data_IF_318969435700
#
_entry.id   IF_318969435700
#
_cell.length_a   1.000
_cell.length_b   1.000
_cell.length_c   1.000
_cell.angle_alpha   90.00
_cell.angle_beta   90.00
_cell.angle_gamma   90.00
#
_symmetry.space_group_name_H-M   'P 1'
#
loop_
_entity.id
_entity.type
_entity.pdbx_description
1 polymer ?
#
# COMPACT_ATOMS: atom_id res chain seq x y z
N UNK A 1 5.60 -8.98 5.57
CA UNK A 1 5.07 -8.42 4.52
C UNK A 1 5.02 -9.59 3.75
N UNK A 2 6.60 -9.74 3.24
CA UNK A 2 6.59 -10.56 1.86
C UNK A 2 5.78 -12.27 1.97
N UNK A 3 5.47 -12.70 3.04
CA UNK A 3 4.29 -13.62 3.21
C UNK A 3 2.79 -13.67 3.49
N UNK A 4 2.64 -12.58 3.58
CA UNK A 4 1.26 -11.70 3.48
C UNK A 4 0.57 -11.11 1.53
N UNK A 5 2.06 -11.06 1.33
CA UNK A 5 2.14 -10.54 -0.11
C UNK A 5 1.82 -12.07 -0.68
N UNK A 6 2.67 -12.87 -0.70
CA UNK A 6 2.22 -14.68 -1.16
C UNK A 6 0.87 -15.16 -1.44
N UNK A 7 0.54 -15.07 -0.25
CA UNK A 7 -0.21 -15.79 0.52
C UNK A 7 -1.37 -14.87 -0.39
N UNK A 8 -1.94 -13.81 -0.10
CA UNK A 8 -2.99 -12.96 -1.34
C UNK A 8 -2.68 -12.89 -2.61
N UNK A 9 -1.35 -13.37 -3.12
CA UNK A 9 -0.87 -13.54 -4.64
C UNK A 9 -1.19 -14.57 -4.86
N UNK A 10 -1.23 -15.92 -4.17
CA UNK A 10 -1.29 -17.09 -4.57
C UNK A 10 -2.74 -17.51 -4.68
N UNK A 11 -3.45 -16.58 -3.82
CA UNK A 11 -4.98 -16.55 -4.68
C UNK A 11 -5.55 -15.88 -5.80
N UNK A 12 -4.23 -15.34 -6.58
CA UNK A 12 -5.23 -13.95 -7.54
C UNK A 12 -5.35 -12.57 -7.21
N UNK A 13 -5.27 -12.74 -5.41
CA UNK A 13 -6.07 -11.17 -4.75
C UNK A 13 -4.62 -10.55 -5.04
N UNK A 14 -5.06 -9.29 -4.34
CA UNK A 14 -4.28 -7.94 -4.02
C UNK A 14 -4.05 -7.56 -2.54
N UNK A 15 -3.02 -6.98 -2.20
CA UNK A 15 -2.77 -6.28 -0.66
C UNK A 15 -3.32 -4.46 -0.92
N UNK A 16 -4.29 -4.05 -0.53
CA UNK A 16 -4.49 -2.64 0.28
C UNK A 16 -3.99 -2.96 1.38
N UNK A 17 -2.87 -1.58 1.41
CA UNK A 17 -2.55 -0.83 2.41
C UNK A 17 -2.92 0.45 2.83
N UNK A 18 -3.99 0.57 3.75
CA UNK A 18 -3.84 1.71 4.50
C UNK A 18 -2.69 3.01 4.82
N UNK A 19 -2.05 3.60 4.32
CA UNK A 19 -0.86 3.61 5.30
C UNK A 19 -1.28 5.58 5.62
N UNK A 20 -1.00 6.08 6.68
CA UNK A 20 -0.12 7.76 6.96
C UNK A 20 0.69 8.25 5.70
N UNK A 21 0.67 9.43 5.08
CA UNK A 21 1.50 9.62 4.06
C UNK A 21 2.21 10.02 3.67
N UNK A 22 2.78 10.47 5.13
CA UNK A 22 4.26 10.54 5.86
C UNK A 22 4.77 10.21 6.74
N UNK A 23 5.97 9.13 6.57
CA UNK A 23 6.72 8.06 7.54
C UNK A 23 6.18 6.71 7.22
N UNK A 24 5.32 6.56 7.46
CA UNK A 24 4.64 4.78 7.41
C UNK A 24 4.55 4.48 5.77
N UNK A 25 4.33 5.48 4.97
CA UNK A 25 4.42 4.92 3.74
C UNK A 25 5.95 4.48 2.82
N UNK A 26 6.81 5.60 3.50
CA UNK A 26 8.38 5.57 2.95
C UNK A 26 8.75 4.20 3.32
N UNK A 27 8.80 4.01 5.01
CA UNK A 27 9.22 2.58 5.32
C UNK A 27 8.09 1.42 4.77
N UNK A 28 7.05 1.37 3.86
CA UNK A 28 6.53 0.03 3.05
C UNK A 28 7.14 0.36 2.05
N UNK A 29 6.94 1.12 1.32
CA UNK A 29 8.12 1.55 0.14
C UNK A 29 9.65 0.74 0.28
N UNK A 30 9.95 1.29 1.44
CA UNK A 30 11.58 0.75 1.61
C UNK A 30 11.53 -1.28 1.51
N UNK A 31 10.60 -1.60 2.30
CA UNK A 31 10.32 -3.06 2.66
C UNK A 31 9.86 -3.79 1.76
N UNK A 32 9.09 -3.07 0.36
CA UNK A 32 8.44 -3.39 -0.76
C UNK A 32 9.67 -3.81 -1.76
N UNK A 33 10.69 -2.41 -1.56
CA UNK A 33 12.23 -2.47 -2.65
C UNK A 33 12.89 -3.82 -2.04
N UNK A 34 13.02 -4.08 -0.83
CA UNK A 34 13.78 -5.04 -0.59
C UNK A 34 12.86 -6.83 -0.41
N UNK A 35 12.12 -6.87 -0.95
CA UNK A 35 11.12 -7.90 -1.01
C UNK A 35 11.41 -8.13 -2.18
N UNK A 36 11.32 -6.78 -3.17
CA UNK A 36 11.27 -7.37 -4.63
C UNK A 36 12.87 -7.83 -5.29
N UNK A 37 13.79 -6.75 -4.55
CA UNK A 37 15.20 -6.71 -4.95
C UNK A 37 15.86 -8.25 -4.50
N UNK A 38 15.03 -8.65 -3.23
CA UNK A 38 15.66 -9.90 -2.87
C UNK A 38 14.47 -11.40 -3.21
N UNK A 39 13.72 -10.96 -4.29
CA UNK A 39 12.49 -12.00 -4.69
C UNK A 39 11.86 -12.96 -4.12
N UNK A 40 11.81 -12.10 -2.72
CA UNK A 40 10.86 -13.31 -1.30
C UNK A 40 9.01 -13.90 -1.58
N UNK A 41 8.96 -13.00 -2.79
CA UNK A 41 7.67 -13.70 -2.89
C UNK A 41 7.76 -14.56 -4.18
N UNK A 42 8.07 -15.68 -3.86
CA UNK A 42 8.40 -16.54 -4.85
C UNK A 42 7.20 -16.94 -5.60
N UNK A 43 7.17 -17.44 -6.89
CA UNK A 43 6.47 -17.90 -7.87
C UNK A 43 5.38 -16.50 -8.47
N UNK A 44 5.38 -15.39 -7.97
CA UNK A 44 5.23 -13.97 -8.83
C UNK A 44 6.52 -13.03 -9.17
N UNK A 45 6.49 -12.59 -9.78
CA UNK A 45 7.59 -11.73 -10.42
C UNK A 45 6.38 -10.51 -11.31
N UNK A 46 7.42 -9.50 -10.99
CA UNK A 46 6.79 -8.12 -11.86
C UNK A 46 5.37 -7.76 -11.48
N UNK A 47 4.94 -7.85 -10.00
CA UNK A 47 4.25 -7.14 -9.53
C UNK A 47 3.80 -6.23 -9.23
N UNK A 48 2.88 -5.35 -9.52
CA UNK A 48 2.46 -3.77 -9.46
C UNK A 48 2.35 -3.48 -8.40
N UNK A 49 3.19 -2.33 -8.11
CA UNK A 49 2.90 -1.11 -6.53
C UNK A 49 2.59 -0.35 -6.83
N UNK A 50 1.06 0.53 -6.32
CA UNK A 50 0.22 1.64 -6.69
C UNK A 50 0.55 2.53 -5.64
N UNK A 51 1.26 3.37 -5.66
CA UNK A 51 1.27 4.52 -4.67
C UNK A 51 -0.15 5.87 -4.73
N UNK A 52 -1.25 5.38 -4.47
CA UNK A 52 -2.12 6.48 -4.67
C UNK A 52 -2.37 6.78 -3.30
N UNK A 53 -1.67 8.10 -3.73
CA UNK A 53 -1.60 9.40 -2.48
C UNK A 53 -0.95 10.57 -2.82
N UNK A 54 -1.34 11.75 -3.57
CA UNK A 54 -0.53 13.20 -3.81
C UNK A 54 -0.05 13.25 -2.80
N UNK A 55 -0.22 13.51 -2.07
CA UNK A 55 0.35 13.63 -0.68
C UNK A 55 1.63 12.73 0.35
N UNK A 56 1.60 11.63 -0.42
CA UNK A 56 1.98 10.54 -0.16
C UNK A 56 3.59 10.32 -1.17
N UNK A 57 3.15 10.87 -2.19
CA UNK A 57 4.14 11.04 -3.38
C UNK A 57 4.91 12.26 -3.19
N UNK A 58 4.06 13.39 -2.93
CA UNK A 58 5.09 15.12 -2.44
C UNK A 58 5.71 14.64 -1.48
N UNK A 59 5.58 13.85 -0.26
CA UNK A 59 6.63 13.17 0.91
C UNK A 59 7.56 12.84 -0.01
N UNK A 60 7.18 11.22 -0.10
CA UNK A 60 8.15 10.22 -0.83
C UNK A 60 9.62 11.41 -1.51
N UNK A 61 9.18 12.04 -2.81
CA UNK A 61 9.71 13.35 -3.41
C UNK A 61 10.98 14.07 -2.60
N UNK A 62 10.04 14.87 -1.19
CA UNK A 62 10.64 15.48 -0.27
C UNK A 62 12.15 14.34 0.66
N UNK A 63 11.60 13.02 0.77
CA UNK A 63 12.39 11.99 1.55
C UNK A 63 13.21 12.09 0.47
N UNK A 64 13.31 11.89 -0.56
CA UNK A 64 14.37 11.49 -1.86
C UNK A 64 15.68 12.62 -2.01
N UNK A 65 14.96 14.11 -0.71
CA UNK A 65 15.87 15.19 -1.44
C UNK A 65 16.95 15.05 0.00
N UNK A 66 16.43 14.10 1.00
CA UNK A 66 17.06 14.51 2.11
C UNK A 66 18.76 14.52 1.95
N UNK A 67 19.19 15.48 2.76
CA UNK A 67 20.69 15.11 2.71
C UNK A 67 21.27 14.08 3.60
N UNK A 68 22.52 13.49 3.32
CA UNK A 68 22.86 12.00 3.19
C UNK A 68 22.97 12.06 5.09
N UNK A 69 23.55 13.15 5.43
CA UNK A 69 23.79 13.27 6.87
C UNK A 69 22.39 12.69 8.06
N UNK A 70 21.40 13.01 7.46
CA UNK A 70 19.90 12.61 7.79
C UNK A 70 19.22 11.74 7.65
N UNK A 71 19.93 10.45 6.83
CA UNK A 71 19.91 9.29 6.82
C UNK A 71 20.75 8.03 7.49
N UNK A 72 20.15 6.97 7.51
CA UNK A 72 21.00 6.28 8.37
C UNK A 72 22.29 5.54 7.47
N UNK A 73 23.05 4.81 7.85
CA UNK A 73 24.18 4.09 7.74
C UNK A 73 23.66 2.86 6.30
N UNK A 74 22.57 2.52 5.94
CA UNK A 74 22.31 1.57 5.11
C UNK A 74 21.94 2.06 4.10
N UNK A 75 21.03 3.34 4.14
CA UNK A 75 20.18 4.01 3.58
C UNK A 75 21.52 5.02 2.74
N UNK A 76 22.55 5.33 3.14
CA UNK A 76 23.77 5.91 2.44
C UNK A 76 24.17 4.88 1.21
N UNK A 77 24.24 3.51 1.95
CA UNK A 77 25.04 2.46 1.16
C UNK A 77 24.70 2.57 -0.10
N UNK A 78 23.17 2.47 0.13
CA UNK A 78 22.40 2.32 -1.02
C UNK A 78 22.51 3.57 -2.33
N UNK A 79 22.35 4.41 -1.80
CA UNK A 79 22.79 5.49 -2.47
C UNK A 79 23.91 5.87 -3.14
N UNK A 80 24.97 5.63 -2.07
CA UNK A 80 26.27 5.50 -2.85
C UNK A 80 26.26 4.35 -4.28
N UNK A 81 25.78 2.84 -4.25
CA UNK A 81 25.77 2.16 -5.08
C UNK A 81 24.71 2.60 -5.94
N UNK A 82 23.91 3.50 -6.52
CA UNK A 82 23.10 4.34 -7.72
C UNK A 82 21.50 3.60 -7.14
N UNK A 83 21.17 2.88 -5.97
CA UNK A 83 19.99 2.28 -5.52
C UNK A 83 19.04 3.52 -5.08
N UNK A 84 17.76 3.70 -5.17
CA UNK A 84 17.21 4.32 -5.09
C UNK A 84 16.68 3.46 -3.65
N UNK A 85 16.51 4.13 -1.99
CA UNK A 85 15.74 3.24 -1.25
C UNK A 85 14.36 3.22 -1.09
N UNK A 86 13.67 4.27 -1.83
CA UNK A 86 12.18 4.14 -1.79
C UNK A 86 11.36 4.02 -3.23
N UNK A 87 12.61 3.47 -3.74
CA UNK A 87 11.88 3.15 -5.80
C UNK A 87 11.92 1.68 -6.25
N UNK A 88 11.25 0.73 -6.50
CA UNK A 88 11.33 -0.58 -7.18
C UNK A 88 10.89 -0.63 -8.11
N UNK A 89 11.19 -1.45 -9.10
CA UNK A 89 10.45 -1.90 -10.75
C UNK A 89 9.11 -1.91 -10.39
N UNK A 90 7.82 -1.52 -11.26
CA UNK A 90 6.62 -1.46 -11.14
C UNK A 90 6.03 -0.79 -10.14
N UNK A 91 6.98 0.28 -9.68
CA UNK A 91 6.24 1.27 -8.76
C UNK A 91 5.29 2.24 -9.37
N UNK A 92 4.20 2.59 -9.31
CA UNK A 92 3.24 3.42 -9.75
C UNK A 92 3.01 4.38 -9.14
N UNK A 93 3.02 5.98 -9.48
CA UNK A 93 2.29 6.93 -8.95
C UNK A 93 1.17 7.72 -9.03
N UNK A 94 -0.07 7.97 -8.68
CA UNK A 94 -1.19 8.21 -9.27
C UNK A 94 -1.42 9.31 -8.97
N UNK A 95 -1.23 10.41 -9.28
CA UNK A 95 -1.94 12.06 -8.87
C UNK A 95 -2.96 12.23 -9.54
N UNK A 96 -3.16 11.93 -10.37
CA UNK A 96 -4.56 11.54 -10.96
C UNK A 96 -5.56 11.17 -11.03
N UNK A 97 -6.90 11.46 -10.88
CA UNK A 97 -8.35 10.52 -10.21
C UNK A 97 -8.71 9.83 -11.40
N UNK A 98 -8.36 9.73 -12.39
CA UNK A 98 -8.49 9.34 -13.35
C UNK A 98 -7.25 7.90 -13.28
N UNK A 99 -6.53 7.84 -13.23
CA UNK A 99 -5.53 6.93 -13.00
C UNK A 99 -5.69 6.05 -11.42
N UNK A 100 -6.45 6.49 -10.51
CA UNK A 100 -6.78 5.99 -9.45
C UNK A 100 -7.25 5.34 -9.77
N UNK A 101 -8.73 5.50 -10.52
CA UNK A 101 -9.45 4.76 -10.82
C UNK A 101 -9.43 3.54 -11.45
N UNK A 102 -8.40 3.41 -12.49
CA UNK A 102 -7.54 2.26 -13.47
C UNK A 102 -7.16 1.37 -12.65
N UNK A 103 -6.51 1.91 -11.40
CA UNK A 103 -6.08 0.38 -10.66
C UNK A 103 -7.12 -0.36 -10.34
N UNK A 104 -8.22 -0.12 -10.00
CA UNK A 104 -9.05 -1.25 -9.56
C UNK A 104 -9.36 -2.25 -10.82
N UNK A 105 -9.43 -1.64 -12.28
CA UNK A 105 -9.30 -2.64 -13.44
C UNK A 105 -8.66 -2.81 -14.07
N UNK A 106 -6.99 -3.09 -13.10
CA UNK A 106 -6.15 -4.14 -13.14
C UNK A 106 -6.64 -5.75 -12.61
N UNK A 107 -6.34 -6.52 -13.08
CA UNK A 107 -6.97 -7.90 -12.46
C UNK A 107 -5.69 -8.35 -12.11
N UNK A 108 -4.90 -7.75 -12.55
CA UNK A 108 -3.32 -8.70 -11.50
C UNK A 108 -2.90 -8.24 -10.29
N UNK A 109 -2.53 -9.28 -9.55
CA UNK A 109 -2.15 -9.31 -8.40
C UNK A 109 -1.18 -8.19 -8.16
N UNK A 110 -1.74 -7.07 -7.00
CA UNK A 110 -0.84 -5.97 -7.11
C UNK A 110 -0.74 -5.40 -5.54
N UNK A 111 0.03 -4.58 -4.72
CA UNK A 111 -0.39 -3.89 -3.45
C UNK A 111 -0.37 -2.37 -4.15
N UNK A 112 -1.50 -2.04 -3.11
CA UNK A 112 -2.27 -0.84 -3.16
C UNK A 112 -1.62 0.27 -1.69
N UNK A 113 -0.97 1.00 -1.93
CA UNK A 113 -0.38 1.38 -1.18
C UNK A 113 -1.58 3.13 -1.11
N UNK A 114 -2.18 3.60 0.22
CA UNK A 114 -2.81 4.69 -0.11
C UNK A 114 -3.65 5.35 1.42
N UNK A 115 -3.48 6.60 1.67
CA UNK A 115 -3.91 7.52 2.69
C UNK A 115 -5.37 7.39 2.59
N UNK A 116 -6.13 7.19 3.75
CA UNK A 116 -5.17 7.67 5.17
C UNK A 116 -4.84 5.89 5.67
N UNK A 117 -4.74 6.32 6.57
CA UNK A 117 -3.91 5.31 7.33
C UNK A 117 -4.76 4.49 8.54
N UNK A 118 -6.06 5.11 8.98
CA UNK A 118 -7.18 4.64 9.49
C UNK A 118 -8.50 4.80 8.78
N UNK A 119 -8.55 4.89 7.25
CA UNK A 119 -9.17 4.52 6.51
C UNK A 119 -10.70 5.70 6.69
N UNK A 120 -10.29 6.57 7.33
CA UNK A 120 -11.94 7.65 7.46
C UNK A 120 -11.82 8.49 6.08
N UNK A 121 -10.81 8.89 5.73
CA UNK A 121 -10.47 9.65 4.40
C UNK A 121 -9.81 9.25 3.33
N UNK A 122 -9.42 9.97 2.26
CA UNK A 122 -8.39 10.06 1.41
C UNK A 122 -9.03 8.45 0.20
N UNK A 123 -8.03 8.25 -0.85
CA UNK A 123 -8.48 8.01 -1.95
C UNK A 123 -8.37 6.25 -1.58
N UNK A 124 -7.95 5.57 -0.34
CA UNK A 124 -8.07 4.53 0.33
C UNK A 124 -9.77 3.62 0.62
N UNK A 125 -10.53 4.81 0.58
CA UNK A 125 -12.22 4.19 0.77
C UNK A 125 -12.19 4.00 -0.68
N UNK A 126 -12.33 4.62 -1.67
CA UNK A 126 -12.38 3.81 -3.07
C UNK A 126 -12.07 2.50 -2.63
N UNK A 127 -9.95 2.27 -2.51
CA UNK A 127 -9.90 1.25 -2.67
C UNK A 127 -10.75 0.29 -1.82
N UNK A 128 -10.95 0.19 -0.93
CA UNK A 128 -11.97 -0.24 0.51
C UNK A 128 -12.99 -0.51 -0.41
N UNK A 129 -14.07 0.33 -1.12
CA UNK A 129 -15.00 -0.52 -1.58
C UNK A 129 -14.83 -1.24 -2.72
N UNK A 130 -13.94 -1.26 -3.53
CA UNK A 130 -13.59 -2.04 -4.88
C UNK A 130 -12.91 -3.89 -3.94
N UNK A 131 -12.72 -3.80 -2.88
CA UNK A 131 -11.53 -4.82 -2.90
C UNK A 131 -12.34 -5.29 -1.53
N UNK A 132 -13.05 -4.93 -0.73
CA UNK A 132 -13.21 -5.45 0.81
C UNK A 132 -14.02 -6.82 0.68
N UNK A 133 -14.89 -6.99 -0.50
CA UNK A 133 -15.87 -7.84 -0.45
C UNK A 133 -15.11 -9.18 -1.33
N UNK A 134 -13.91 -9.19 -1.80
CA UNK A 134 -13.11 -10.29 -3.20
C UNK A 134 -12.22 -11.04 -1.72
N UNK A 135 -12.90 -12.00 -1.19
CA UNK A 135 -12.05 -13.12 -0.37
C UNK A 135 -10.58 -12.84 -0.57
N UNK A 136 -9.76 -12.99 -2.21
CA UNK A 136 -9.03 -13.44 -2.18
C UNK A 136 -7.87 -11.96 -1.61
N UNK A 137 -8.20 -11.16 -1.45
CA UNK A 137 -7.48 -9.92 -0.97
C UNK A 137 -7.67 -10.12 0.05
N UNK A 138 -6.44 -9.06 0.43
CA UNK A 138 -6.18 -8.98 2.14
C UNK A 138 -6.03 -7.17 2.10
N UNK A 139 -6.42 -7.19 3.40
CA UNK A 139 -6.73 -5.36 4.13
C UNK A 139 -5.52 -5.27 4.95
N UNK A 140 -4.44 -5.27 4.45
CA UNK A 140 -2.96 -4.77 5.60
C UNK A 140 -2.61 -3.66 6.33
N UNK A 141 -2.77 -4.00 7.49
CA UNK A 141 -3.01 -2.24 8.55
C UNK A 141 -1.48 -2.95 8.98
N UNK A 142 -0.44 -1.88 8.98
CA UNK A 142 0.90 -1.47 9.33
C UNK A 142 0.64 -0.29 9.95
N UNK A 143 -0.34 -0.15 10.93
CA UNK A 143 -0.06 1.23 12.14
C UNK A 143 -1.51 1.04 13.08
N UNK A 144 -1.14 1.47 14.26
CA UNK A 144 -2.47 1.65 14.86
C UNK A 144 -3.51 2.01 14.32
N UNK A 145 -5.01 1.54 14.89
CA UNK A 145 -6.13 1.99 14.57
C UNK A 145 -7.08 2.69 15.63
N UNK A 146 -6.99 3.80 15.68
CA UNK A 146 -7.87 3.94 16.38
C UNK A 146 -9.54 3.64 16.67
N UNK A 147 -9.61 3.64 17.82
CA UNK A 147 -11.16 3.52 18.22
C UNK A 147 -12.36 4.68 17.37
N UNK A 148 -13.14 4.40 17.27
CA UNK A 148 -14.56 4.87 16.04
C UNK A 148 -14.14 4.88 14.50
N UNK A 149 -13.01 4.38 14.46
CA UNK A 149 -12.57 4.39 12.88
C UNK A 149 -12.69 3.25 12.20
N UNK A 150 -13.01 3.99 10.67
CA UNK A 150 -13.17 2.28 9.70
C UNK A 150 -12.17 1.74 9.85
N UNK A 151 -11.09 1.52 10.09
CA UNK A 151 -9.65 0.85 9.92
C UNK A 151 -9.66 0.20 11.47
N UNK A 152 -10.41 0.62 12.31
CA UNK A 152 -10.55 -0.45 13.42
C UNK A 152 -11.74 -1.29 13.34
N UNK A 153 -13.19 -0.83 12.90
CA UNK A 153 -13.84 -1.54 12.46
C UNK A 153 -13.51 -2.37 11.92
N UNK A 154 -12.73 -3.00 10.52
CA UNK A 154 -12.35 -3.83 9.86
C UNK A 154 -11.58 -4.67 11.04
N UNK A 155 -9.97 -3.95 11.57
CA UNK A 155 -9.42 -5.09 12.25
C UNK A 155 -10.07 -5.81 13.88
N UNK A 156 -11.28 -5.02 13.49
CA UNK A 156 -12.44 -5.83 14.89
C UNK A 156 -12.71 -7.09 14.35
N UNK A 157 -13.17 -6.81 12.81
CA UNK A 157 -13.87 -8.16 12.61
C UNK A 157 -15.24 -7.86 11.89
N UNK A 158 -15.35 -6.68 11.69
CA UNK A 158 -16.79 -5.98 10.61
C UNK A 158 -16.85 -6.89 9.37
N UNK A 159 -18.24 -7.68 9.38
CA UNK A 159 -18.68 -8.23 8.32
C UNK A 159 -18.97 -7.07 7.35
N UNK A 160 -19.72 -5.90 7.59
CA UNK A 160 -20.57 -5.16 6.89
C UNK A 160 -19.74 -4.03 7.32
N UNK A 161 -19.65 -3.12 6.19
CA UNK A 161 -19.58 -1.51 6.67
C UNK A 161 -19.68 -0.55 5.54
N UNK A 162 -20.36 1.00 5.99
CA UNK A 162 -21.05 1.76 5.02
C UNK A 162 -19.90 3.00 4.39
N UNK A 163 -19.61 2.45 3.37
CA UNK A 163 -18.96 2.84 2.40
C UNK A 163 -19.74 4.27 1.07
N UNK A 164 -19.32 5.32 1.37
CA UNK A 164 -20.03 6.65 0.21
C UNK A 164 -22.20 6.15 0.36
N UNK A 165 -22.60 6.06 1.40
CA UNK A 165 -23.86 6.00 1.49
C UNK A 165 -24.63 3.98 1.24
N UNK A 166 -23.48 3.41 0.71
CA UNK A 166 -23.49 1.87 0.21
C UNK A 166 -23.07 1.04 1.60
N UNK A 167 -23.94 0.02 1.57
CA UNK A 167 -23.17 -0.73 2.78
C UNK A 167 -22.25 -2.11 1.56
N UNK A 168 -21.34 -2.57 2.31
CA UNK A 168 -20.47 -3.25 1.47
C UNK A 168 -19.85 -4.42 2.64
N UNK A 169 -19.93 -5.53 1.72
CA UNK A 169 -20.05 -7.08 2.73
C UNK A 169 -18.21 -7.17 2.77
N UNK A 170 -17.54 -7.49 3.88
CA UNK A 170 -16.15 -7.53 4.23
C UNK A 170 -15.99 -9.09 4.22
N UNK A 171 -15.21 -9.51 2.89
CA UNK A 171 -15.24 -10.81 2.89
C UNK A 171 -13.56 -11.06 2.87
N UNK A 172 -12.19 -9.94 2.25
CA UNK A 172 -11.22 -9.88 2.45
C UNK A 172 -10.56 -10.44 3.57
N UNK A 173 -9.48 -10.55 4.18
CA UNK A 173 -8.86 -11.04 4.86
C UNK A 173 -8.29 -9.80 5.87
#
# INVERSE_FOLDING_TARGET
LAAVLKRAFDRGGSVIIPAFAVGRTQELLYAVREIKQNRLVQGHDGWPVYLDSPLAEAATAVFMQCEPEYLDAETRNLLRQGINPLWSANLYLTERVEESKKINEDLRPKVILSASGMCDAGRIRHHLKHNLWKWENIILFAGYQAEGTLGRSLLNGAKTVRLFGEEISVSAE
#
